data_IF_209700374153
#
_entry.id   IF_209700374153
#
_cell.length_a   1.000
_cell.length_b   1.000
_cell.length_c   1.000
_cell.angle_alpha   90.00
_cell.angle_beta   90.00
_cell.angle_gamma   90.00
#
_symmetry.space_group_name_H-M   'P 1'
#
loop_
_entity.id
_entity.type
_entity.pdbx_description
1 polymer ?
#
# COMPACT_ATOMS: atom_id res chain seq x y z
N UNK A 1 -4.91 3.49 -16.33
CA UNK A 1 -4.46 2.97 -15.53
C UNK A 1 -4.55 2.62 -15.86
N UNK A 2 -4.61 3.09 -15.86
CA UNK A 2 -4.45 2.30 -15.25
C UNK A 2 -4.29 2.73 -14.89
N UNK A 3 -3.90 2.52 -14.61
CA UNK A 3 -3.85 2.16 -14.59
C UNK A 3 -3.30 2.49 -14.19
N UNK A 4 -2.96 2.78 -14.10
CA UNK A 4 -2.23 2.52 -13.41
C UNK A 4 -2.37 3.54 -13.65
N UNK A 5 -2.12 3.34 -13.64
CA UNK A 5 -1.28 3.86 -12.92
C UNK A 5 -1.26 3.87 -12.35
N UNK A 6 -1.27 4.17 -12.74
CA UNK A 6 -0.78 4.14 -12.04
C UNK A 6 -0.21 4.60 -12.30
N UNK A 7 -0.33 4.43 -12.82
CA UNK A 7 0.18 4.11 -12.57
C UNK A 7 0.86 4.18 -13.15
N UNK A 8 0.50 4.27 -13.42
CA UNK A 8 1.22 4.16 -13.65
C UNK A 8 1.68 3.78 -14.03
N UNK A 9 2.10 4.38 -14.23
CA UNK A 9 2.88 3.86 -14.31
C UNK A 9 3.00 3.54 -14.06
N UNK A 10 3.29 3.67 -14.59
CA UNK A 10 3.97 3.19 -14.59
C UNK A 10 4.25 1.54 -14.67
N UNK A 11 3.96 2.04 -14.94
CA UNK A 11 3.92 0.55 -15.63
C UNK A 11 4.96 -0.02 -16.16
N UNK A 12 6.29 0.71 -16.55
CA UNK A 12 7.92 0.05 -16.73
C UNK A 12 8.01 -1.06 -15.94
N UNK A 13 7.84 -0.32 -14.56
CA UNK A 13 8.44 -0.74 -13.36
C UNK A 13 7.67 -1.92 -12.28
N UNK A 14 6.74 -2.02 -13.41
CA UNK A 14 5.53 -3.04 -12.71
C UNK A 14 5.76 -4.50 -12.40
N UNK A 15 6.66 -4.62 -13.39
CA UNK A 15 7.41 -5.83 -13.64
C UNK A 15 8.66 -6.26 -13.05
N UNK A 16 8.90 -5.04 -12.41
CA UNK A 16 10.31 -5.33 -11.26
C UNK A 16 9.46 -5.68 -9.85
N UNK A 17 8.55 -5.42 -9.87
CA UNK A 17 7.94 -5.44 -8.60
C UNK A 17 7.41 -6.80 -8.43
N UNK A 18 6.86 -6.97 -10.03
CA UNK A 18 5.84 -8.30 -9.66
C UNK A 18 6.97 -9.85 -9.37
N UNK A 19 8.05 -9.55 -9.86
CA UNK A 19 9.26 -10.13 -9.91
C UNK A 19 10.73 -10.48 -8.90
N UNK A 20 10.26 -9.21 -7.73
CA UNK A 20 10.95 -8.59 -6.98
C UNK A 20 11.56 -10.05 -6.09
N UNK A 21 12.83 -9.93 -5.30
CA UNK A 21 12.88 -11.04 -4.41
C UNK A 21 12.43 -10.28 -3.68
N UNK A 22 11.76 -9.29 -2.74
CA UNK A 22 11.48 -8.89 -1.91
C UNK A 22 10.05 -9.16 -1.54
N UNK A 23 9.02 -9.62 -2.34
CA UNK A 23 7.89 -9.67 -2.71
C UNK A 23 7.83 -11.36 -1.41
N UNK A 24 6.88 -11.11 -0.69
CA UNK A 24 6.30 -12.16 -0.11
C UNK A 24 4.76 -12.47 0.02
N UNK A 25 4.51 -13.79 -1.04
CA UNK A 25 2.61 -13.48 -1.05
C UNK A 25 2.12 -13.94 0.04
N UNK A 26 2.56 -14.15 1.34
CA UNK A 26 2.26 -14.70 2.59
C UNK A 26 1.52 -13.07 3.33
N UNK A 27 2.44 -11.95 2.91
CA UNK A 27 2.01 -10.89 3.74
C UNK A 27 0.84 -10.35 3.10
N UNK A 28 0.51 -10.62 2.02
CA UNK A 28 -1.14 -10.10 1.57
C UNK A 28 -2.40 -10.97 2.31
N UNK A 29 -2.22 -12.10 2.86
CA UNK A 29 -2.99 -12.84 3.86
C UNK A 29 -2.87 -12.03 5.13
N UNK A 30 -1.55 -11.68 5.57
CA UNK A 30 -1.25 -11.49 6.45
C UNK A 30 -1.94 -9.66 7.05
N UNK A 31 -1.76 -9.18 5.76
CA UNK A 31 -1.94 -7.60 6.23
C UNK A 31 -3.38 -7.20 5.60
N UNK A 32 -3.89 -8.15 4.82
CA UNK A 32 -4.86 -7.77 4.56
C UNK A 32 -6.64 -7.82 5.03
N UNK A 33 -6.63 -8.12 6.17
CA UNK A 33 -7.68 -7.95 7.37
C UNK A 33 -7.24 -6.79 8.21
N UNK A 34 -5.75 -6.47 8.67
CA UNK A 34 -5.80 -5.23 9.47
C UNK A 34 -5.73 -3.98 8.62
N UNK A 35 -5.85 -3.93 7.41
CA UNK A 35 -5.52 -3.23 6.71
C UNK A 35 -7.26 -2.41 6.41
N UNK A 36 -8.09 -4.14 6.17
CA UNK A 36 -9.62 -3.90 5.83
C UNK A 36 -10.22 -3.30 7.37
N UNK A 37 -9.86 -3.66 8.20
CA UNK A 37 -10.12 -3.11 9.58
C UNK A 37 -9.99 -1.19 9.62
N UNK A 38 -8.86 -0.73 9.04
CA UNK A 38 -8.18 0.11 9.37
C UNK A 38 -9.20 1.14 8.53
N UNK A 39 -9.12 0.77 7.44
CA UNK A 39 -10.40 1.45 5.90
C UNK A 39 -11.55 1.80 7.10
N UNK A 40 -12.06 0.79 7.53
CA UNK A 40 -13.55 0.73 7.58
C UNK A 40 -13.75 1.95 9.04
N UNK A 41 -12.94 1.57 9.99
CA UNK A 41 -12.82 2.35 11.35
C UNK A 41 -11.63 3.85 10.79
N UNK A 42 -11.39 4.40 9.71
CA UNK A 42 -10.71 5.30 9.25
C UNK A 42 -9.22 5.35 10.68
N UNK A 43 -8.75 4.52 10.80
CA UNK A 43 -7.43 4.77 11.10
C UNK A 43 -6.08 4.89 11.00
N UNK A 44 -5.28 5.62 11.09
CA UNK A 44 -4.35 5.97 10.35
C UNK A 44 -3.43 4.55 10.46
N UNK A 45 -1.89 4.18 9.89
CA UNK A 45 -1.80 2.91 9.79
C UNK A 45 -0.06 3.25 9.32
N UNK A 46 0.45 2.78 9.96
CA UNK A 46 2.21 2.90 9.91
C UNK A 46 2.74 1.31 8.90
N UNK A 47 2.84 2.10 8.00
CA UNK A 47 3.52 0.59 6.81
C UNK A 47 5.46 0.99 7.18
N UNK A 48 5.90 -0.36 6.84
CA UNK A 48 7.29 -0.47 6.91
C UNK A 48 7.10 -1.26 5.42
N UNK A 49 8.01 -0.43 4.63
CA UNK A 49 7.65 -0.93 2.65
C UNK A 49 8.98 -0.91 2.54
N UNK A 50 8.78 -2.15 1.80
CA UNK A 50 10.28 -2.78 0.58
C UNK A 50 10.04 -2.45 -0.86
N UNK A 51 10.68 -1.56 -1.46
CA UNK A 51 10.05 -1.24 -2.65
C UNK A 51 10.59 -1.54 -3.52
N UNK A 52 10.69 -1.96 -4.75
CA UNK A 52 11.29 -3.19 -5.83
C UNK A 52 12.95 -3.04 -5.95
N UNK A 53 13.70 -2.02 -5.47
CA UNK A 53 14.67 -1.82 -4.98
C UNK A 53 15.50 -2.06 -4.14
N UNK A 54 14.63 -2.58 -3.54
CA UNK A 54 15.14 -2.98 -1.76
C UNK A 54 15.24 -2.08 -0.85
N UNK A 55 14.99 -0.87 -1.26
CA UNK A 55 14.50 0.58 -0.61
C UNK A 55 13.48 0.61 0.91
N UNK A 56 13.80 0.43 2.26
CA UNK A 56 13.03 0.31 2.77
C UNK A 56 12.43 1.55 3.45
N UNK A 57 11.22 1.82 3.33
CA UNK A 57 10.60 2.89 4.13
C UNK A 57 9.50 3.05 5.03
N UNK A 58 9.52 3.64 6.20
CA UNK A 58 8.89 3.54 7.04
C UNK A 58 7.71 4.58 6.68
N UNK A 59 6.13 4.63 6.44
CA UNK A 59 5.17 5.82 6.03
C UNK A 59 4.11 5.28 6.92
N UNK A 60 3.26 6.97 7.54
CA UNK A 60 2.11 6.81 8.04
C UNK A 60 1.28 7.13 6.98
N UNK A 61 0.30 6.60 6.52
CA UNK A 61 -0.95 6.42 5.64
C UNK A 61 -2.41 6.70 6.55
N UNK A 62 -3.06 6.89 5.16
CA UNK A 62 -4.57 7.09 5.57
C UNK A 62 -5.56 5.90 4.78
N UNK A 63 -5.54 4.41 5.20
CA UNK A 63 -5.70 3.22 3.79
C UNK A 63 -6.87 3.98 3.43
N UNK A 64 -7.29 3.61 2.19
CA UNK A 64 -9.18 4.36 1.82
C UNK A 64 -9.71 2.75 0.85
N UNK A 65 -8.82 2.16 0.55
CA UNK A 65 -9.41 0.78 -0.52
C UNK A 65 -8.13 -0.09 -1.19
N UNK A 66 -8.79 -1.57 -0.56
CA UNK A 66 -8.23 -2.46 -0.78
C UNK A 66 -8.68 -3.05 -2.64
N UNK A 67 -7.21 -3.18 -3.44
CA UNK A 67 -7.87 -3.81 -4.60
C UNK A 67 -6.96 -5.22 -5.05
N UNK A 68 -7.58 -5.90 -6.18
CA UNK A 68 -6.88 -6.77 -6.79
C UNK A 68 -6.65 -6.20 -7.77
N UNK A 69 -5.10 -6.12 -8.17
CA UNK A 69 -4.75 -5.40 -9.39
C UNK A 69 -2.87 -6.58 -9.87
N UNK A 70 -2.67 -6.58 -10.85
CA UNK A 70 -1.58 -7.33 -11.50
C UNK A 70 -0.98 -8.55 -10.76
N UNK A 71 -2.38 -9.32 -10.63
CA UNK A 71 -2.48 -10.36 -9.68
C UNK A 71 -1.34 -10.28 -7.78
N UNK A 72 -2.04 -9.14 -7.75
CA UNK A 72 -1.43 -8.83 -6.13
C UNK A 72 -2.56 -7.82 -5.25
N UNK A 73 -2.66 -7.92 -4.22
CA UNK A 73 -3.36 -7.10 -3.53
C UNK A 73 -2.53 -6.01 -3.13
N UNK A 74 -3.31 -4.65 -3.35
CA UNK A 74 -2.85 -3.25 -2.81
C UNK A 74 -3.60 -2.49 -1.98
N UNK A 75 -3.10 -1.67 -1.47
CA UNK A 75 -3.63 -0.87 -0.98
C UNK A 75 -3.84 0.77 -1.50
N UNK A 76 -5.02 1.38 -1.39
CA UNK A 76 -5.23 2.32 -2.10
C UNK A 76 -4.79 3.49 -0.76
N UNK A 77 -3.95 4.58 -0.38
CA UNK A 77 -3.76 4.95 0.83
C UNK A 77 -3.26 6.92 0.49
N UNK A 78 -3.51 7.24 1.23
CA UNK A 78 -3.23 8.93 1.33
C UNK A 78 -2.12 8.93 2.00
N UNK A 79 -0.99 9.29 1.70
CA UNK A 79 0.55 9.20 2.01
C UNK A 79 0.94 10.64 3.20
N UNK A 80 1.21 10.56 4.43
CA UNK A 80 0.62 11.67 4.74
C UNK A 80 2.49 12.79 3.99
N UNK A 81 3.58 11.85 4.36
CA UNK A 81 4.91 12.34 4.15
C UNK A 81 4.48 13.06 2.60
N UNK A 82 3.95 12.65 1.56
CA UNK A 82 4.34 13.20 0.41
C UNK A 82 2.55 14.17 -0.18
N UNK A 83 1.37 13.85 0.81
CA UNK A 83 0.49 14.58 0.43
C UNK A 83 0.18 13.84 -0.89
N UNK A 84 -0.13 13.02 -0.86
CA UNK A 84 -0.35 12.35 -2.35
C UNK A 84 -0.90 10.78 -2.11
N UNK A 85 -2.19 10.56 -2.77
CA UNK A 85 -2.50 9.31 -3.09
C UNK A 85 -1.68 8.17 -3.62
N UNK A 86 -1.46 6.96 -2.88
CA UNK A 86 -0.21 5.85 -3.34
C UNK A 86 -0.93 4.78 -3.22
N UNK A 87 -0.85 3.87 -4.20
CA UNK A 87 -0.58 2.57 -4.15
C UNK A 87 0.53 1.62 -3.71
N UNK A 88 0.15 0.77 -2.61
CA UNK A 88 0.89 0.12 -1.95
C UNK A 88 0.54 -1.71 -2.05
N UNK A 89 1.60 -2.35 -2.85
CA UNK A 89 1.50 -3.84 -3.22
C UNK A 89 1.40 -4.39 -1.61
N UNK A 90 0.62 -5.16 -0.82
CA UNK A 90 0.99 -6.52 0.19
C UNK A 90 1.83 -7.04 0.28
N UNK A 91 2.28 -7.52 -0.62
CA UNK A 91 3.08 -8.17 -0.65
C UNK A 91 4.91 -7.86 -0.47
N UNK A 92 4.81 -6.49 -0.30
CA UNK A 92 6.15 -5.37 0.27
C UNK A 92 6.08 -5.29 0.85
N UNK A 93 4.96 -5.10 2.06
CA UNK A 93 4.52 -4.24 2.88
C UNK A 93 5.57 -5.77 4.05
N UNK A 94 6.58 -5.19 4.80
CA UNK A 94 7.20 -5.87 6.11
C UNK A 94 6.33 -5.69 7.21
N UNK A 95 5.71 -4.78 7.64
CA UNK A 95 4.95 -4.73 8.54
C UNK A 95 3.89 -3.25 8.50
N UNK A 96 2.18 -3.85 9.11
CA UNK A 96 1.76 -2.72 9.38
C UNK A 96 1.05 -2.77 10.80
N UNK A 97 0.71 -1.48 11.32
CA UNK A 97 0.42 -1.22 12.41
C UNK A 97 -0.74 -0.05 12.50
N UNK A 98 -1.94 -0.80 12.98
CA UNK A 98 -3.12 0.22 13.33
C UNK A 98 -2.55 1.46 14.22
N UNK A 99 -2.53 2.41 14.13
CA UNK A 99 -2.60 3.57 14.99
C UNK A 99 -3.88 4.08 15.45
N UNK A 100 -3.58 4.75 16.72
CA UNK A 100 -4.84 4.81 17.99
C UNK A 100 -5.42 6.45 16.68
N UNK A 101 -4.67 6.78 16.13
CA UNK A 101 -5.40 8.07 15.50
C UNK A 101 -6.19 7.93 14.58
N UNK A 102 -7.35 8.76 13.93
CA UNK A 102 -8.04 8.50 13.25
C UNK A 102 -7.82 9.61 11.94
N UNK A 103 -8.68 9.58 10.80
CA UNK A 103 -8.32 10.37 9.84
C UNK A 103 -9.29 10.50 8.85
N UNK A 104 -10.27 11.53 8.33
CA UNK A 104 -10.93 11.78 7.43
C UNK A 104 -10.23 11.69 6.05
N UNK A 105 -11.55 11.45 5.23
CA UNK A 105 -11.66 10.99 3.46
C UNK A 105 -10.86 12.36 3.16
N UNK A 106 -9.48 12.05 2.43
CA UNK A 106 -8.92 12.65 1.63
C UNK A 106 -10.02 13.71 0.41
N UNK A 107 -9.70 15.24 0.37
CA UNK A 107 -10.55 15.96 -0.60
C UNK A 107 -9.95 15.05 -2.10
N UNK A 108 -11.14 15.38 -3.16
CA UNK A 108 -11.18 14.28 -3.94
C UNK A 108 -10.24 15.56 -5.15
#
# INVERSE_FOLDING_TARGET
AAAQPTQTVADADSWKVAFSPFADASRMVTHLPLLRSAIQARQKVALTYTDGDGAISRQVVHPLATAYLARSWTVEAWCESTGLRRHFRLDLIDSAEALPELFTDPPD
#
